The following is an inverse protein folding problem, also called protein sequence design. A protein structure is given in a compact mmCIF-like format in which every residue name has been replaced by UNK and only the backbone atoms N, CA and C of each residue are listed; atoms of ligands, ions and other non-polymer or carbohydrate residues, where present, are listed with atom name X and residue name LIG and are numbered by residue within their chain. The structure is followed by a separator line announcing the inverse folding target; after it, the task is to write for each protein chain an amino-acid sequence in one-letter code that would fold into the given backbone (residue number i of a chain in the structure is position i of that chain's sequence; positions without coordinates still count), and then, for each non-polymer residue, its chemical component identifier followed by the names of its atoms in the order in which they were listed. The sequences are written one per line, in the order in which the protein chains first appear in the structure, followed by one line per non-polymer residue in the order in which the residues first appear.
data_IF_863530907103
#
_entry.id   IF_863530907103
#
_cell.length_a   1.000
_cell.length_b   1.000
_cell.length_c   1.000
_cell.angle_alpha   90.00
_cell.angle_beta   90.00
_cell.angle_gamma   90.00
#
_symmetry.space_group_name_H-M   'P 1'
#
loop_
_entity.id
_entity.type
_entity.pdbx_description
1 polymer ?
#
# COMPACT_ATOMS: atom_id res chain seq x y z
N UNK A 1 8.55 38.21 -29.63
CA UNK A 1 7.40 37.17 -29.46
C UNK A 1 8.16 36.00 -28.71
N UNK A 2 7.58 36.51 -27.43
CA UNK A 2 7.74 35.52 -26.01
C UNK A 2 7.05 34.21 -26.50
N UNK A 3 8.19 32.99 -27.14
CA UNK A 3 7.52 31.52 -27.06
C UNK A 3 6.59 31.44 -25.80
N UNK A 4 5.61 31.15 -25.81
CA UNK A 4 4.48 30.77 -24.61
C UNK A 4 5.42 29.28 -24.52
N UNK A 5 6.19 28.43 -23.22
CA UNK A 5 6.83 27.69 -22.85
C UNK A 5 5.64 27.09 -22.70
N UNK A 6 5.34 25.57 -23.20
CA UNK A 6 3.97 24.71 -23.23
C UNK A 6 3.66 24.38 -21.34
N UNK A 7 2.61 24.69 -21.11
CA UNK A 7 2.75 24.44 -19.37
C UNK A 7 3.02 23.18 -19.19
N UNK A 8 3.78 22.58 -18.37
CA UNK A 8 4.01 20.94 -18.25
C UNK A 8 3.16 20.88 -17.55
N UNK A 9 1.79 19.72 -17.74
CA UNK A 9 0.72 19.27 -17.13
C UNK A 9 1.72 18.77 -15.44
N UNK A 10 1.44 18.34 -14.38
CA UNK A 10 1.56 17.67 -13.25
C UNK A 10 1.49 16.27 -13.81
N UNK A 11 2.33 15.27 -13.17
CA UNK A 11 2.44 14.22 -13.10
C UNK A 11 1.36 13.55 -12.44
N UNK A 12 0.73 12.17 -13.04
CA UNK A 12 -0.13 11.20 -12.16
C UNK A 12 0.61 10.61 -11.39
N UNK A 13 -0.05 10.19 -10.17
CA UNK A 13 0.20 9.43 -9.07
C UNK A 13 -0.56 8.94 -8.60
N UNK A 14 0.34 7.08 -7.59
CA UNK A 14 -0.30 6.25 -7.65
C UNK A 14 -0.28 6.14 -6.27
N UNK A 15 -1.13 6.17 -5.20
CA UNK A 15 -0.77 5.85 -3.55
C UNK A 15 -1.45 5.14 -2.82
N UNK A 16 -0.92 3.67 -2.34
CA UNK A 16 -1.86 2.56 -1.96
C UNK A 16 -1.37 2.36 -0.77
N UNK A 17 -2.39 2.86 0.51
CA UNK A 17 -2.71 2.79 1.96
C UNK A 17 -3.62 1.29 1.99
N UNK A 18 -2.52 0.20 2.97
CA UNK A 18 -3.48 -1.04 3.02
C UNK A 18 -3.52 -0.92 4.15
N UNK A 19 -4.71 -1.51 5.14
CA UNK A 19 -4.57 -2.13 6.71
C UNK A 19 -4.98 -3.34 6.58
N UNK A 20 -4.74 -4.35 7.98
CA UNK A 20 -4.77 -5.31 7.52
C UNK A 20 -6.49 -6.19 8.12
N UNK A 21 -6.17 -7.09 8.23
CA UNK A 21 -7.96 -8.04 8.77
C UNK A 21 -8.50 -7.40 8.37
N UNK A 22 -9.05 -6.54 7.55
CA UNK A 22 -10.30 -6.39 7.04
C UNK A 22 -11.35 -5.96 7.49
N UNK A 23 -12.41 -5.37 7.60
CA UNK A 23 -13.28 -4.40 8.18
C UNK A 23 -14.60 -5.32 8.95
N UNK A 24 -15.65 -4.75 9.60
CA UNK A 24 -16.39 -4.92 10.92
C UNK A 24 -17.86 -5.11 9.25
N UNK A 25 -17.98 -6.20 8.89
CA UNK A 25 -19.20 -5.90 7.53
C UNK A 25 -20.04 -5.05 8.13
N UNK A 26 -20.90 -4.79 9.35
CA UNK A 26 -22.14 -4.24 9.38
C UNK A 26 -22.10 -3.11 9.36
N UNK A 27 -20.47 -2.51 9.30
CA UNK A 27 -20.22 -1.15 9.57
C UNK A 27 -19.32 -0.75 7.98
N UNK A 28 -19.30 -1.01 7.13
CA UNK A 28 -19.02 -0.84 5.83
C UNK A 28 -19.94 -0.96 4.73
N UNK A 29 -20.41 0.37 4.43
CA UNK A 29 -21.49 0.69 3.33
C UNK A 29 -21.23 1.80 3.25
N UNK A 30 -21.57 2.67 1.88
CA UNK A 30 -21.99 3.70 1.73
C UNK A 30 -23.60 3.68 0.49
N UNK A 31 -24.27 4.42 0.36
CA UNK A 31 -25.55 5.11 0.19
C UNK A 31 -25.48 6.43 -0.56
N UNK A 32 -25.95 6.36 -1.69
CA UNK A 32 -26.61 7.59 -2.54
C UNK A 32 -25.31 7.90 -3.50
N UNK A 33 -25.07 9.51 -3.22
CA UNK A 33 -23.72 9.88 -4.15
C UNK A 33 -23.81 11.67 -4.01
N UNK A 34 -22.11 11.45 -4.45
CA UNK A 34 -21.44 12.50 -4.42
C UNK A 34 -21.42 13.28 -2.99
N UNK A 35 -20.93 14.35 -2.28
CA UNK A 35 -21.47 15.42 -1.19
C UNK A 35 -22.47 14.90 0.15
N UNK A 36 -23.73 14.31 -0.69
CA UNK A 36 -24.52 14.14 0.36
C UNK A 36 -24.52 12.03 0.48
N UNK A 37 -23.44 11.69 0.05
CA UNK A 37 -23.51 10.35 0.34
C UNK A 37 -23.28 10.02 1.93
N UNK A 38 -24.27 8.83 2.20
CA UNK A 38 -24.24 8.37 3.47
C UNK A 38 -22.94 7.25 3.39
N UNK A 39 -22.86 7.55 4.75
CA UNK A 39 -21.20 6.47 4.85
C UNK A 39 -21.83 5.38 6.36
N UNK A 40 -21.35 4.46 5.95
CA UNK A 40 -21.24 3.55 7.30
C UNK A 40 -20.52 4.28 8.71
N UNK A 41 -20.81 3.58 9.84
CA UNK A 41 -20.12 3.75 10.62
C UNK A 41 -18.36 3.63 10.69
N UNK A 42 -17.45 2.40 9.94
CA UNK A 42 -16.33 2.48 9.50
C UNK A 42 -16.06 3.52 8.86
N UNK A 43 -16.59 4.05 8.13
CA UNK A 43 -16.26 5.55 6.74
C UNK A 43 -16.71 6.66 7.72
N UNK A 44 -16.50 7.07 8.96
CA UNK A 44 -16.96 8.13 9.47
C UNK A 44 -15.71 9.27 8.94
N UNK A 45 -14.55 8.53 9.20
CA UNK A 45 -13.81 9.62 8.88
C UNK A 45 -13.36 10.20 7.46
N UNK A 46 -14.20 9.83 6.36
CA UNK A 46 -14.16 10.19 4.98
C UNK A 46 -15.41 11.36 4.94
N UNK A 47 -16.12 11.13 5.67
CA UNK A 47 -17.54 12.19 5.35
C UNK A 47 -17.04 13.36 4.74
N UNK A 48 -15.93 14.05 4.74
CA UNK A 48 -15.88 15.13 4.51
C UNK A 48 -15.30 15.33 2.93
N UNK A 49 -15.08 14.10 2.51
CA UNK A 49 -14.49 14.13 0.99
C UNK A 49 -15.34 12.79 0.25
N UNK A 50 -16.26 13.06 0.73
CA UNK A 50 -17.21 11.81 -0.11
C UNK A 50 -17.35 12.14 -1.56
N UNK A 51 -17.47 13.66 -1.83
CA UNK A 51 -17.26 13.36 -3.41
C UNK A 51 -16.29 13.76 -3.86
N UNK A 52 -14.71 13.35 -3.11
CA UNK A 52 -13.55 13.13 -4.00
C UNK A 52 -13.42 11.64 -4.08
N UNK A 53 -14.16 10.72 -3.56
CA UNK A 53 -14.12 9.17 -3.62
C UNK A 53 -14.96 8.55 -4.65
N UNK A 54 -14.53 7.21 -4.74
CA UNK A 54 -15.42 6.08 -4.90
C UNK A 54 -15.75 4.84 -4.16
N UNK A 55 -16.26 4.59 -3.45
CA UNK A 55 -16.64 3.43 -2.67
C UNK A 55 -17.61 2.26 -3.59
N UNK A 56 -15.74 1.29 -3.62
CA UNK A 56 -15.89 -0.02 -4.57
C UNK A 56 -16.58 -1.17 -3.69
N UNK A 57 -17.36 -2.04 -4.45
CA UNK A 57 -18.21 -2.97 -3.44
C UNK A 57 -18.37 -3.88 -4.38
N UNK A 58 -17.99 -5.24 -3.73
CA UNK A 58 -17.85 -6.30 -4.45
C UNK A 58 -17.19 -6.97 -5.10
N UNK A 59 -15.68 -6.53 -5.10
CA UNK A 59 -14.60 -6.75 -5.91
C UNK A 59 -13.94 -7.86 -4.53
N UNK A 60 -13.03 -8.76 -5.82
CA UNK A 60 -12.62 -10.10 -4.52
C UNK A 60 -11.49 -10.57 -5.61
N UNK A 61 -10.52 -11.19 -4.75
CA UNK A 61 -9.62 -12.15 -5.36
C UNK A 61 -10.12 -13.45 -5.49
N UNK A 62 -10.14 -14.23 -6.98
CA UNK A 62 -10.39 -15.62 -7.29
C UNK A 62 -9.50 -16.64 -6.70
N UNK A 63 -8.13 -16.09 -6.85
CA UNK A 63 -7.58 -17.38 -5.99
C UNK A 63 -6.93 -16.77 -4.25
N UNK A 64 -7.53 -15.57 -3.82
CA UNK A 64 -7.88 -15.39 -2.72
C UNK A 64 -8.79 -16.60 -2.46
N UNK A 65 -9.84 -16.74 -2.76
CA UNK A 65 -11.09 -17.74 -2.23
C UNK A 65 -10.91 -18.84 -2.61
N UNK A 66 -10.43 -19.27 -3.34
CA UNK A 66 -9.66 -20.89 -3.43
C UNK A 66 -8.72 -21.32 -2.69
N UNK A 67 -8.04 -20.28 -1.91
CA UNK A 67 -6.91 -20.37 -1.05
C UNK A 67 -7.74 -21.43 0.49
N UNK A 68 -6.99 -22.25 0.70
CA UNK A 68 -6.95 -23.33 2.19
C UNK A 68 -6.67 -22.91 3.32
N UNK A 69 -5.39 -21.24 2.68
CA UNK A 69 -5.27 -20.97 4.33
C UNK A 69 -6.44 -19.74 4.62
N UNK A 70 -6.39 -19.70 5.69
CA UNK A 70 -7.45 -18.44 5.70
C UNK A 70 -6.85 -16.94 5.98
N UNK A 71 -5.69 -17.08 6.17
CA UNK A 71 -4.64 -15.91 6.29
C UNK A 71 -4.20 -15.52 5.09
N UNK A 72 -2.85 -16.12 5.22
CA UNK A 72 -1.71 -15.71 4.31
C UNK A 72 -1.80 -16.57 2.95
N UNK A 73 -2.72 -17.48 2.48
CA UNK A 73 -2.90 -18.06 1.25
C UNK A 73 -3.88 -16.72 0.32
N UNK A 74 -4.53 -15.70 1.15
CA UNK A 74 -5.16 -14.06 0.66
C UNK A 74 -4.38 -13.39 0.45
N UNK A 75 -2.94 -12.96 0.75
CA UNK A 75 -2.02 -12.04 1.11
C UNK A 75 -1.56 -11.53 -0.48
N UNK A 76 -2.52 -11.29 -1.34
CA UNK A 76 -2.19 -11.50 -3.10
C UNK A 76 -2.99 -10.40 -3.50
N UNK A 77 -3.48 -9.62 -2.48
CA UNK A 77 -4.38 -8.26 -2.78
C UNK A 77 -3.63 -7.36 -3.87
N UNK A 78 -2.56 -7.39 -4.12
CA UNK A 78 -1.61 -6.12 -5.06
C UNK A 78 -1.23 -7.47 -6.29
N UNK A 79 -1.21 -8.31 -6.10
CA UNK A 79 -0.88 -9.23 -7.21
C UNK A 79 -2.24 -10.23 -8.36
N UNK A 80 -3.28 -10.49 -7.37
CA UNK A 80 -3.63 -11.06 -8.08
C UNK A 80 -3.52 -12.62 -7.84
N UNK A 81 -2.73 -13.04 -7.90
CA UNK A 81 -1.88 -14.39 -8.39
C UNK A 81 -2.26 -15.20 -6.71
N UNK A 82 -1.80 -16.54 -6.97
CA UNK A 82 -2.04 -17.55 -6.16
C UNK A 82 -0.64 -17.62 -5.08
N UNK A 83 -1.11 -17.06 -3.86
CA UNK A 83 -0.18 -17.53 -2.59
C UNK A 83 0.22 -19.33 -2.57
N UNK A 84 1.28 -19.03 -3.17
CA UNK A 84 2.19 -20.79 -2.73
C UNK A 84 1.71 -21.32 -0.87
N UNK A 85 1.02 -22.40 -1.05
CA UNK A 85 1.09 -23.09 0.16
C UNK A 85 1.50 -24.13 0.66
N UNK A 86 2.85 -23.92 -0.38
CA UNK A 86 3.96 -25.16 -0.13
C UNK A 86 5.20 -24.34 0.97
N UNK A 87 5.39 -24.88 2.08
CA UNK A 87 6.02 -23.90 3.07
C UNK A 87 8.01 -24.18 2.59
N UNK A 88 8.13 -24.54 1.84
CA UNK A 88 9.25 -24.66 0.98
C UNK A 88 9.41 -23.32 0.05
N UNK A 89 8.56 -22.85 -0.79
CA UNK A 89 8.09 -22.50 -2.29
C UNK A 89 7.56 -20.40 -1.33
N UNK A 90 8.53 -19.69 -1.59
CA UNK A 90 7.85 -17.95 -1.11
C UNK A 90 7.53 -17.80 -2.85
N UNK A 91 6.38 -17.91 -2.82
CA UNK A 91 5.35 -17.23 -4.24
C UNK A 91 3.79 -16.33 -4.06
N UNK A 92 4.19 -15.27 -4.89
CA UNK A 92 2.42 -14.69 -5.06
C UNK A 92 2.34 -13.78 -6.49
N UNK A 93 3.55 -13.87 -7.24
CA UNK A 93 3.31 -12.93 -7.89
C UNK A 93 3.73 -11.59 -7.77
N UNK A 94 4.41 -11.07 -8.92
CA UNK A 94 4.63 -9.38 -9.35
C UNK A 94 3.13 -8.76 -8.91
N UNK A 95 3.28 -7.50 -8.20
CA UNK A 95 2.05 -7.01 -7.89
C UNK A 95 1.87 -5.53 -8.77
N UNK A 96 0.84 -5.30 -8.98
CA UNK A 96 0.54 -3.98 -9.42
C UNK A 96 1.20 -2.32 -9.27
N UNK A 97 1.66 -2.19 -8.27
CA UNK A 97 2.63 -1.13 -8.10
C UNK A 97 4.13 -1.20 -8.38
N UNK A 98 4.47 -2.64 -8.34
CA UNK A 98 5.40 -3.15 -9.10
C UNK A 98 5.92 -3.58 -10.23
N UNK A 99 4.42 -3.93 -11.01
CA UNK A 99 4.30 -3.60 -12.71
C UNK A 99 4.85 -2.40 -12.69
N UNK A 100 4.02 -1.49 -12.32
CA UNK A 100 4.36 0.22 -12.90
C UNK A 100 5.48 0.77 -12.37
N UNK A 101 6.38 0.43 -11.26
CA UNK A 101 7.33 0.38 -11.03
C UNK A 101 8.75 0.47 -12.30
N UNK A 102 8.13 -0.79 -12.77
CA UNK A 102 9.34 -1.86 -13.91
C UNK A 102 8.96 -0.79 -15.01
N UNK A 103 7.69 -0.42 -15.74
CA UNK A 103 7.56 0.06 -16.56
C UNK A 103 7.67 1.66 -16.84
N UNK A 104 7.33 2.24 -15.61
CA UNK A 104 7.45 4.14 -15.63
C UNK A 104 8.38 4.69 -13.99
N UNK A 105 8.74 3.73 -13.51
CA UNK A 105 10.09 4.26 -12.12
C UNK A 105 11.23 4.91 -12.37
N UNK A 106 11.60 4.90 -13.61
CA UNK A 106 12.47 5.58 -14.53
C UNK A 106 12.72 7.25 -15.02
N UNK A 107 11.12 7.50 -14.69
CA UNK A 107 10.69 8.63 -14.51
C UNK A 107 10.97 9.49 -13.33
N UNK A 108 11.60 9.04 -12.12
CA UNK A 108 11.79 9.52 -11.06
C UNK A 108 12.81 9.17 -10.31
N UNK A 109 13.80 9.51 -9.62
CA UNK A 109 15.11 9.24 -8.54
C UNK A 109 14.47 7.69 -7.75
N UNK A 110 13.19 7.67 -7.31
CA UNK A 110 13.09 6.71 -6.63
C UNK A 110 11.75 5.77 -7.72
N UNK A 111 11.65 4.90 -7.89
CA UNK A 111 11.26 3.65 -8.94
C UNK A 111 9.50 3.63 -8.53
N UNK A 112 9.82 3.36 -6.94
CA UNK A 112 8.54 2.98 -5.93
C UNK A 112 8.86 3.00 -4.83
N UNK A 113 8.13 3.80 -3.71
CA UNK A 113 8.20 4.09 -2.51
C UNK A 113 7.77 3.29 -1.81
N UNK A 114 7.79 2.26 -0.98
CA UNK A 114 7.28 0.97 -0.40
C UNK A 114 7.71 1.22 1.36
N UNK A 115 6.54 1.50 2.14
CA UNK A 115 6.69 1.98 3.16
C UNK A 115 6.05 1.07 3.96
N UNK A 116 6.78 1.03 5.50
CA UNK A 116 5.11 0.43 6.33
C UNK A 116 5.31 0.85 8.00
N UNK A 117 4.21 -0.22 8.58
CA UNK A 117 4.77 0.94 10.38
C UNK A 117 5.69 -0.72 11.13
N UNK A 118 5.08 -1.71 10.97
CA UNK A 118 5.90 -2.70 11.32
C UNK A 118 6.68 -3.24 10.40
N UNK A 119 7.68 -3.94 11.72
CA UNK A 119 9.12 -4.77 10.85
C UNK A 119 8.44 -6.05 10.13
N UNK A 120 9.13 -6.73 8.97
CA UNK A 120 8.36 -8.17 8.59
C UNK A 120 8.71 -9.04 9.86
N UNK A 121 7.57 -9.93 9.79
CA UNK A 121 7.65 -11.06 11.02
C UNK A 121 8.72 -11.87 10.32
N UNK A 122 9.25 -12.62 10.88
CA UNK A 122 10.15 -13.69 10.55
C UNK A 122 9.70 -15.23 11.61
N UNK A 123 8.40 -15.29 11.39
CA UNK A 123 7.60 -16.60 11.74
C UNK A 123 6.95 -17.26 10.85
N UNK A 124 6.85 -18.56 11.26
CA UNK A 124 5.37 -19.41 10.61
C UNK A 124 4.18 -18.74 11.14
N UNK A 125 3.04 -18.94 10.22
CA UNK A 125 1.83 -19.23 10.45
C UNK A 125 0.92 -20.00 9.68
N UNK A 126 0.66 -21.45 10.35
CA UNK A 126 0.25 -22.22 9.86
C UNK A 126 1.09 -23.33 8.61
N UNK A 127 2.22 -22.87 9.20
CA UNK A 127 3.66 -23.60 8.07
C UNK A 127 3.92 -22.54 6.85
N UNK A 128 3.29 -21.40 7.15
CA UNK A 128 3.82 -20.48 5.59
C UNK A 128 4.37 -19.27 6.37
N UNK A 129 5.33 -18.98 5.87
CA UNK A 129 5.74 -17.57 5.89
C UNK A 129 5.34 -16.50 6.27
N UNK A 130 5.08 -15.86 7.49
CA UNK A 130 4.80 -14.54 7.83
C UNK A 130 5.46 -12.96 6.56
N UNK A 131 6.28 -13.20 5.42
CA UNK A 131 6.32 -12.49 4.65
C UNK A 131 5.31 -12.15 3.70
N UNK A 132 4.47 -13.31 3.15
CA UNK A 132 2.87 -12.81 3.22
C UNK A 132 2.42 -11.80 3.58
N UNK A 133 2.49 -11.99 5.02
CA UNK A 133 1.47 -10.73 5.97
C UNK A 133 1.90 -9.93 6.13
N UNK A 134 3.67 -9.96 5.53
CA UNK A 134 4.45 -8.59 6.28
C UNK A 134 4.78 -7.96 4.76
N UNK A 135 4.25 -8.57 3.17
CA UNK A 135 5.25 -7.46 2.82
C UNK A 135 3.44 -7.47 1.21
N UNK A 136 2.74 -6.57 0.79
CA UNK A 136 1.97 -6.78 -0.74
C UNK A 136 2.43 -6.49 -1.59
N UNK A 137 3.47 -5.60 -1.58
CA UNK A 137 4.34 -5.47 -2.64
C UNK A 137 5.46 -5.96 -3.20
N UNK A 138 5.34 -6.58 -4.48
CA UNK A 138 6.58 -7.66 -4.91
C UNK A 138 7.07 -7.43 -6.26
N UNK A 139 8.38 -7.09 -5.96
CA UNK A 139 9.14 -6.45 -7.54
C UNK A 139 9.39 -8.00 -8.16
N UNK A 140 9.62 -9.32 -7.71
CA UNK A 140 9.40 -10.48 -9.15
C UNK A 140 8.28 -11.38 -8.32
N UNK A 141 7.55 -12.37 -8.89
CA UNK A 141 6.96 -13.60 -8.21
C UNK A 141 7.44 -14.29 -6.74
N UNK A 142 8.36 -14.20 -6.71
CA UNK A 142 8.97 -14.65 -5.56
C UNK A 142 9.71 -13.61 -4.66
N UNK A 143 9.80 -12.59 -4.76
CA UNK A 143 10.37 -11.96 -4.44
C UNK A 143 9.54 -10.06 -3.99
N UNK A 144 9.59 -10.35 -2.38
CA UNK A 144 8.80 -8.77 -1.74
C UNK A 144 9.78 -7.68 -1.67
N UNK A 145 9.01 -6.70 -1.81
CA UNK A 145 9.64 -5.27 -2.09
C UNK A 145 9.69 -4.72 -0.42
N UNK A 146 10.99 -4.82 -0.01
CA UNK A 146 10.84 -4.49 1.14
C UNK A 146 10.38 -2.90 1.67
N UNK A 147 9.81 -2.74 2.69
CA UNK A 147 8.87 -1.95 2.97
C UNK A 147 9.92 -1.10 4.18
N UNK A 148 10.22 0.17 4.14
CA UNK A 148 11.03 1.20 4.83
C UNK A 148 9.96 1.79 6.50
N UNK A 149 10.82 1.40 7.21
CA UNK A 149 9.78 1.83 8.35
C UNK A 149 10.05 3.14 9.35
N UNK A 150 11.47 3.11 9.10
CA UNK A 150 12.30 4.23 10.11
C UNK A 150 12.30 5.95 8.87
N UNK A 151 11.46 6.62 9.36
CA UNK A 151 11.24 7.75 8.97
C UNK A 151 12.20 8.92 8.65
N UNK A 152 13.37 8.41 9.54
CA UNK A 152 14.56 9.54 8.95
C UNK A 152 14.85 8.73 7.90
N UNK A 153 14.85 7.83 7.46
CA UNK A 153 15.81 6.56 6.45
C UNK A 153 14.87 6.79 5.16
N UNK A 154 13.46 6.73 5.59
CA UNK A 154 12.95 7.47 4.20
C UNK A 154 12.49 8.78 3.68
N UNK A 155 13.11 9.93 4.92
CA UNK A 155 13.53 11.02 4.29
C UNK A 155 14.68 11.53 3.73
N UNK A 156 15.64 10.72 4.05
CA UNK A 156 17.07 10.94 3.53
C UNK A 156 17.10 10.18 2.11
N UNK A 157 16.18 9.28 2.18
CA UNK A 157 16.25 9.19 0.65
C UNK A 157 15.03 9.80 -0.53
N UNK A 158 14.51 10.84 0.33
CA UNK A 158 13.65 11.97 -0.50
C UNK A 158 14.44 12.65 -0.90
N UNK A 159 15.36 13.42 0.53
CA UNK A 159 16.16 14.41 -0.25
C UNK A 159 17.53 14.58 -0.20
N UNK A 160 18.18 13.24 0.10
CA UNK A 160 19.59 13.20 -0.03
C UNK A 160 20.05 13.30 -1.46
N UNK A 161 21.13 13.27 -2.03
CA UNK A 161 21.85 13.03 -3.14
C UNK A 161 22.16 11.95 -3.95
N UNK A 162 21.50 10.82 -3.11
CA UNK A 162 21.49 9.11 -3.50
C UNK A 162 22.17 8.32 -3.13
N UNK A 163 23.19 9.46 -2.29
CA UNK A 163 24.46 8.40 -1.30
C UNK A 163 23.95 7.94 -0.63
N UNK A 164 23.59 6.61 -0.49
CA UNK A 164 23.57 6.04 0.44
C UNK A 164 24.44 6.03 1.39
N UNK A 165 24.09 6.57 3.06
CA UNK A 165 25.22 6.35 3.93
C UNK A 165 26.52 5.36 3.74
N UNK A 166 27.90 5.36 3.40
CA UNK A 166 28.64 4.92 2.92
C UNK A 166 28.90 3.15 4.15
N UNK A 167 28.78 3.78 5.32
CA UNK A 167 28.72 2.89 6.25
C UNK A 167 27.33 1.28 5.79
N UNK A 168 26.47 1.65 5.16
CA UNK A 168 25.13 1.11 5.12
C UNK A 168 25.88 0.19 3.88
N UNK A 169 26.61 0.44 2.83
CA UNK A 169 27.67 -0.54 1.81
C UNK A 169 28.62 -1.74 2.54
N UNK A 170 29.32 -1.37 3.55
CA UNK A 170 30.39 -1.96 3.91
C UNK A 170 29.61 -3.09 5.01
N UNK A 171 28.39 -2.74 5.62
CA UNK A 171 27.78 -3.36 6.29
C UNK A 171 26.95 -4.22 5.75
N UNK A 172 26.17 -4.15 4.57
CA UNK A 172 25.88 -4.88 3.58
C UNK A 172 26.88 -6.08 3.04
N UNK A 173 27.77 -5.64 2.47
CA UNK A 173 28.66 -6.65 2.19
C UNK A 173 29.63 -7.73 3.24
N UNK A 174 29.48 -7.23 4.48
CA UNK A 174 30.58 -7.71 5.75
C UNK A 174 28.98 -9.13 6.37
N UNK A 175 27.33 -8.92 6.06
CA UNK A 175 26.86 -9.35 6.00
C UNK A 175 26.46 -10.61 5.08
N UNK A 176 26.67 -10.11 3.58
CA UNK A 176 26.43 -11.12 2.68
C UNK A 176 27.69 -12.05 2.68
N UNK A 177 28.74 -12.09 3.42
CA UNK A 177 29.80 -13.04 3.61
C UNK A 177 29.67 -13.92 4.40
N UNK A 178 29.34 -13.20 5.60
CA UNK A 178 28.93 -13.98 6.80
C UNK A 178 27.57 -15.10 6.41
N UNK A 179 26.75 -14.15 5.73
CA UNK A 179 25.38 -14.87 5.38
C UNK A 179 25.89 -16.39 4.19
N UNK A 180 26.73 -16.05 3.27
CA UNK A 180 27.06 -17.18 2.11
C UNK A 180 27.69 -18.41 3.17
N UNK A 181 28.84 -18.19 4.14
CA UNK A 181 29.00 -18.78 4.86
C UNK A 181 27.97 -19.61 5.97
N UNK A 182 27.41 -18.92 6.17
CA UNK A 182 26.01 -19.66 7.17
C UNK A 182 25.07 -20.81 6.33
N UNK A 183 24.58 -20.42 5.56
CA UNK A 183 23.68 -20.91 4.39
C UNK A 183 24.05 -22.21 4.19
N UNK A 184 25.19 -23.06 4.43
CA UNK A 184 25.30 -24.82 4.22
C UNK A 184 24.96 -25.58 5.37
N UNK A 185 25.33 -24.63 6.76
CA UNK A 185 25.37 -25.17 7.96
C UNK A 185 23.59 -24.99 8.92
N UNK A 186 23.11 -24.33 8.04
CA UNK A 186 21.21 -24.14 8.84
C UNK A 186 20.94 -25.45 8.42
N UNK A 187 19.26 -25.40 9.28
CA UNK A 187 18.40 -25.94 8.86
C UNK A 187 17.37 -25.51 7.58
N UNK A 188 17.10 -26.65 7.12
CA UNK A 188 16.05 -26.20 6.24
C UNK A 188 15.18 -24.84 6.33
N UNK A 189 14.46 -24.50 7.63
CA UNK A 189 13.72 -23.62 7.51
C UNK A 189 14.78 -22.54 8.36
N UNK A 190 15.64 -22.42 8.41
CA UNK A 190 16.61 -21.90 9.06
C UNK A 190 17.09 -21.08 7.76
N UNK A 191 17.15 -21.53 6.59
CA UNK A 191 17.64 -21.54 5.20
C UNK A 191 16.33 -20.17 4.41
N UNK A 192 15.34 -20.86 4.88
CA UNK A 192 14.41 -19.74 4.32
C UNK A 192 14.51 -18.48 4.98
N UNK A 193 14.39 -18.65 6.42
CA UNK A 193 14.94 -16.98 7.33
C UNK A 193 15.80 -15.90 6.54
N UNK A 194 17.08 -17.13 6.54
CA UNK A 194 18.46 -16.25 5.97
C UNK A 194 17.79 -15.46 4.49
N UNK A 195 17.17 -16.47 3.66
CA UNK A 195 16.86 -15.87 1.77
C UNK A 195 16.47 -14.92 2.20
N UNK A 196 14.93 -15.26 2.81
CA UNK A 196 14.38 -13.56 3.39
C UNK A 196 14.83 -12.36 3.68
N UNK A 197 16.19 -12.28 4.60
CA UNK A 197 16.92 -11.79 5.01
C UNK A 197 17.64 -10.91 4.15
N UNK A 198 18.39 -11.75 3.37
CA UNK A 198 19.46 -11.45 2.20
C UNK A 198 18.53 -11.07 0.73
N UNK A 199 17.32 -11.39 0.34
CA UNK A 199 16.41 -10.77 -0.77
C UNK A 199 16.02 -9.11 -0.17
N UNK A 200 16.14 -8.76 1.23
CA UNK A 200 15.90 -7.65 1.72
C UNK A 200 16.85 -6.41 1.93
N UNK A 201 18.35 -7.52 1.96
CA UNK A 201 19.04 -6.45 1.87
C UNK A 201 19.64 -6.53 0.21
N UNK A 202 19.24 -7.12 -0.60
CA UNK A 202 19.79 -7.23 -1.76
C UNK A 202 19.22 -6.15 -2.61
N UNK A 203 17.19 -5.68 -2.09
CA UNK A 203 16.79 -5.15 -2.64
C UNK A 203 16.75 -3.72 -2.10
N UNK A 204 17.65 -3.40 -0.66
CA UNK A 204 18.35 -2.15 -0.39
C UNK A 204 19.38 -1.36 -1.54
N UNK A 205 20.22 -2.74 -1.82
CA UNK A 205 21.46 -2.56 -2.57
C UNK A 205 20.78 -1.83 -3.89
N UNK A 206 20.00 -2.46 -4.30
CA UNK A 206 19.77 -2.20 -5.78
C UNK A 206 18.99 -1.24 -5.51
N UNK A 207 18.52 -0.15 -4.60
CA UNK A 207 17.89 1.20 -4.43
C UNK A 207 18.84 1.71 -4.47
N UNK A 208 20.01 1.56 -3.46
CA UNK A 208 21.18 2.58 -3.53
C UNK A 208 21.63 2.58 -4.91
N UNK A 209 21.94 1.74 -5.36
CA UNK A 209 22.34 1.85 -7.03
C UNK A 209 21.57 2.55 -7.52
N UNK A 210 20.73 2.62 -8.03
CA UNK A 210 19.56 3.57 -8.63
C UNK A 210 19.23 4.84 -7.95
N UNK A 211 19.61 5.28 -6.97
CA UNK A 211 19.53 6.51 -6.20
C UNK A 211 20.46 7.85 -6.80
N UNK A 212 21.62 7.45 -7.44
CA UNK A 212 22.71 7.64 -7.85
C UNK A 212 22.49 8.59 -9.10
N UNK A 213 21.46 8.04 -9.96
CA UNK A 213 20.91 8.39 -11.57
C UNK A 213 19.67 9.41 -11.77
N UNK A 214 20.44 10.78 -11.21
CA UNK A 214 19.14 11.94 -11.83
C UNK A 214 18.30 11.90 -12.62
N UNK A 215 17.48 11.36 -12.78
CA UNK A 215 16.82 11.34 -13.74
C UNK A 215 15.14 12.24 -13.66
N UNK A 216 15.01 13.95 -13.83
CA UNK A 216 14.45 14.09 -14.27
C UNK A 216 14.21 14.48 -15.74
N UNK A 217 13.64 12.89 -15.85
CA UNK A 217 13.44 13.11 -17.37
C UNK A 217 12.15 13.43 -18.43
N UNK A 218 11.11 13.96 -17.36
CA UNK A 218 10.30 15.37 -18.13
C UNK A 218 10.39 16.66 -17.11
N UNK A 219 10.22 17.27 -18.14
CA UNK A 219 9.93 18.84 -17.70
C UNK A 219 9.08 19.25 -17.18
N UNK A 220 8.52 18.70 -16.00
CA UNK A 220 7.59 19.38 -14.71
C UNK A 220 8.67 19.57 -14.01
N UNK A 221 8.16 20.98 -13.11
CA UNK A 221 8.44 21.21 -12.13
C UNK A 221 8.42 21.26 -11.08
N UNK A 222 8.42 20.38 -9.85
CA UNK A 222 8.48 20.29 -8.48
C UNK A 222 7.63 21.15 -8.06
N UNK A 223 6.49 21.03 -6.99
CA UNK A 223 6.20 22.12 -6.30
C UNK A 223 6.75 22.56 -5.11
N UNK A 224 7.59 21.66 -5.07
CA UNK A 224 8.45 21.47 -3.55
C UNK A 224 9.84 21.41 -4.20
N UNK A 225 10.95 21.96 -4.26
CA UNK A 225 12.50 21.72 -4.32
C UNK A 225 13.41 21.39 -3.25
N UNK A 226 12.56 21.92 -2.15
CA UNK A 226 13.09 21.57 -0.77
C UNK A 226 12.24 21.25 0.29
N UNK A 227 13.13 20.29 0.94
CA UNK A 227 11.33 19.46 2.03
C UNK A 227 10.99 20.79 2.81
N UNK A 228 9.83 21.04 3.09
CA UNK A 228 8.89 21.55 3.92
C UNK A 228 8.68 20.92 5.11
N UNK A 229 9.17 19.77 5.81
CA UNK A 229 8.87 19.59 6.83
C UNK A 229 10.60 18.87 7.32
N UNK A 230 10.85 19.20 8.94
CA UNK A 230 12.25 18.95 9.33
C UNK A 230 12.29 17.03 9.39
N UNK A 231 13.89 17.33 9.03
CA UNK A 231 14.37 15.38 8.94
C UNK A 231 13.53 15.05 10.31
N UNK A 232 12.97 13.45 10.10
CA UNK A 232 12.62 12.77 11.15
C UNK A 232 14.12 12.43 12.60
N UNK A 233 13.53 12.46 13.77
CA UNK A 233 14.72 11.85 14.05
C UNK A 233 14.85 10.28 14.14
N UNK A 234 16.34 9.46 14.31
CA UNK A 234 16.91 8.52 13.41
C UNK A 234 15.98 7.38 14.67
N UNK A 235 15.45 7.42 15.43
CA UNK A 235 14.80 6.42 16.40
C UNK A 235 13.18 6.11 15.94
N UNK A 236 12.90 5.03 15.89
CA UNK A 236 11.42 4.05 15.69
C UNK A 236 10.71 4.83 16.18
N UNK A 237 9.72 6.01 15.99
CA UNK A 237 8.50 6.59 16.75
C UNK A 237 7.99 5.04 17.61
N UNK A 238 7.52 5.37 18.70
CA UNK A 238 6.89 3.92 19.43
C UNK A 238 5.28 4.34 19.46
N UNK A 239 4.99 5.92 19.54
CA UNK A 239 3.64 6.35 18.88
C UNK A 239 3.22 5.92 17.86
N UNK A 240 2.54 4.75 17.65
CA UNK A 240 1.99 4.28 16.42
C UNK A 240 1.09 5.38 15.66
N UNK A 241 0.15 6.66 16.18
CA UNK A 241 -0.21 7.16 15.79
C UNK A 241 0.23 8.45 14.58
N UNK A 242 1.21 8.67 15.47
CA UNK A 242 2.50 9.97 15.13
C UNK A 242 3.24 8.92 14.30
N UNK A 243 3.91 7.78 14.08
CA UNK A 243 3.95 6.96 12.99
C UNK A 243 3.42 6.93 12.36
N UNK A 244 2.41 6.24 11.81
CA UNK A 244 1.40 6.41 10.83
C UNK A 244 1.72 7.36 10.10
N UNK A 245 1.18 8.65 10.74
CA UNK A 245 1.03 10.48 10.39
C UNK A 245 2.16 10.56 9.87
N UNK A 246 3.09 10.61 9.93
CA UNK A 246 4.90 10.49 9.88
C UNK A 246 4.47 9.97 8.31
N UNK A 247 4.62 8.70 7.94
CA UNK A 247 4.95 7.57 7.08
C UNK A 247 4.00 8.50 5.86
N UNK A 248 2.43 8.85 6.13
CA UNK A 248 1.88 9.58 5.19
C UNK A 248 2.40 10.92 5.08
N UNK A 249 3.03 11.77 5.17
CA UNK A 249 3.39 13.05 5.32
C UNK A 249 4.84 12.95 4.16
N UNK A 250 5.21 11.33 4.66
CA UNK A 250 6.71 11.57 3.67
C UNK A 250 5.85 10.90 2.29
N UNK A 251 4.67 10.26 1.78
CA UNK A 251 4.20 9.85 0.77
C UNK A 251 3.49 11.45 0.52
N UNK A 252 3.45 12.04 1.04
CA UNK A 252 3.24 13.53 0.60
C UNK A 252 4.26 14.44 -0.25
N UNK A 253 5.11 14.09 0.62
CA UNK A 253 6.76 14.92 0.69
C UNK A 253 7.10 14.44 -0.81
N UNK A 254 7.10 13.13 -1.17
CA UNK A 254 7.61 12.15 -2.54
C UNK A 254 7.02 13.14 -3.60
N UNK A 255 5.70 12.80 -2.67
CA UNK A 255 4.73 13.55 -4.71
C UNK A 255 5.36 14.74 -4.63
N UNK A 256 5.15 15.92 -3.94
CA UNK A 256 5.46 17.07 -3.77
C UNK A 256 6.52 17.21 -4.26
N UNK A 257 7.62 16.43 -4.08
CA UNK A 257 8.85 16.54 -4.53
C UNK A 257 9.30 15.96 -6.04
N UNK A 258 8.26 15.05 -6.22
CA UNK A 258 8.83 14.68 -7.38
C UNK A 258 10.02 13.28 -7.54
N UNK A 259 9.68 12.87 -6.03
CA UNK A 259 10.68 11.80 -5.95
C UNK A 259 10.06 10.31 -6.57
N UNK A 260 9.34 10.20 -6.49
CA UNK A 260 8.58 8.79 -6.79
C UNK A 260 7.01 9.45 -7.85
N UNK A 261 6.42 8.24 -8.37
CA UNK A 261 5.32 8.37 -9.01
C UNK A 261 4.12 7.18 -7.91
N UNK A 262 4.65 6.35 -7.69
CA UNK A 262 4.06 4.83 -7.07
C UNK A 262 4.39 4.96 -5.47
N UNK A 263 3.66 4.97 -4.95
CA UNK A 263 3.45 4.74 -3.09
C UNK A 263 2.83 3.59 -2.75
N UNK A 264 3.44 2.73 -1.57
CA UNK A 264 2.66 1.72 -1.34
C UNK A 264 2.76 1.65 0.57
N UNK A 265 2.18 1.92 1.29
CA UNK A 265 2.33 2.31 2.65
C UNK A 265 1.45 1.24 3.14
N UNK A 266 2.00 0.39 4.01
CA UNK A 266 1.46 -0.62 4.92
C UNK A 266 1.14 -0.06 6.13
N UNK A 267 0.01 0.20 6.65
CA UNK A 267 0.00 0.97 8.24
C UNK A 267 -0.40 -0.43 9.05
N UNK A 268 0.29 -1.51 9.29
CA UNK A 268 0.29 -2.47 9.57
C UNK A 268 0.52 -3.84 8.66
N UNK A 269 0.81 -4.97 9.51
CA UNK A 269 1.06 -6.44 8.73
C UNK A 269 -0.42 -6.97 9.31
N UNK A 270 -0.51 -8.26 7.81
CA UNK A 270 -1.53 -8.65 8.24
C UNK A 270 -1.09 -10.00 9.45
N UNK A 271 -2.17 -9.83 10.42
CA UNK A 271 -2.18 -11.13 11.45
C UNK A 271 -1.10 -10.04 12.31
N UNK A 272 -1.19 -8.79 12.27
CA UNK A 272 -0.91 -7.91 13.56
C UNK A 272 -1.41 -7.90 14.69
N UNK A 273 -0.14 -7.97 15.56
CA UNK A 273 -1.02 -8.06 17.30
C UNK A 273 -0.65 -6.36 17.41
N UNK A 274 -0.33 -5.72 16.85
CA UNK A 274 -0.53 -4.09 17.07
C UNK A 274 -1.69 -4.02 17.86
N UNK A 275 -1.57 -2.71 18.99
CA UNK A 275 -2.13 -2.69 20.12
C UNK A 275 -2.86 -1.61 20.27
N UNK A 276 -3.31 -1.28 20.25
CA UNK A 276 -5.24 0.33 19.78
C UNK A 276 -5.23 0.95 21.43
N UNK A 277 -4.39 0.95 22.50
CA UNK A 277 -4.70 1.04 23.75
C UNK A 277 -4.86 3.03 24.03
N UNK A 278 -4.04 3.55 22.75
CA UNK A 278 -4.64 4.77 22.20
C UNK A 278 -5.46 5.09 22.11
N UNK A 279 -6.32 4.52 21.55
CA UNK A 279 -7.81 4.57 21.69
C UNK A 279 -8.63 4.22 23.00
N UNK A 280 -9.56 5.00 23.43
CA UNK A 280 -10.20 5.34 24.80
C UNK A 280 -11.20 4.27 23.96
N UNK A 281 -10.97 3.08 25.26
CA UNK A 281 -11.71 1.51 25.61
C UNK A 281 -11.18 0.60 24.70
N UNK A 282 -10.51 1.11 24.35
CA UNK A 282 -10.11 -0.31 23.59
C UNK A 282 -8.69 -0.96 24.20
N UNK A 283 -8.72 -2.66 23.81
CA UNK A 283 -8.23 -3.38 24.61
C UNK A 283 -8.04 -4.58 23.80
N UNK A 284 -6.62 -4.93 24.22
CA UNK A 284 -6.50 -6.38 23.46
C UNK A 284 -5.73 -6.05 22.09
N UNK A 285 -4.81 -7.31 21.76
CA UNK A 285 -4.15 -7.00 20.18
C UNK A 285 -5.58 -7.48 19.08
N UNK A 286 -4.62 -6.71 17.86
CA UNK A 286 -5.39 -6.69 17.24
C UNK A 286 -6.33 -7.32 16.36
N UNK A 287 -5.37 -8.60 15.97
CA UNK A 287 -5.52 -9.70 15.33
C UNK A 287 -6.35 -10.73 16.25
N UNK A 288 -5.75 -11.31 17.21
CA UNK A 288 -5.92 -12.36 18.27
C UNK A 288 -7.31 -11.74 19.06
N UNK A 289 -7.81 -10.79 19.90
CA UNK A 289 -8.75 -10.07 20.45
C UNK A 289 -9.97 -9.08 20.31
N UNK A 290 -9.23 -8.47 18.93
CA UNK A 290 -10.30 -7.39 17.74
C UNK A 290 -11.31 -8.24 17.20
N UNK A 291 -10.20 -8.76 16.42
CA UNK A 291 -10.46 -8.89 14.76
C UNK A 291 -11.45 -10.66 15.20
N UNK A 292 -10.76 -11.50 16.26
CA UNK A 292 -11.67 -12.52 16.16
C UNK A 292 -12.46 -12.61 17.33
N UNK A 293 -13.66 -11.80 17.22
CA UNK A 293 -14.67 -11.04 18.08
C UNK A 293 -15.54 -12.03 18.56
N UNK A 294 -16.19 -12.88 17.47
CA UNK A 294 -16.86 -13.73 17.87
C UNK A 294 -18.00 -13.41 17.96
N UNK A 295 -18.70 -12.16 17.55
CA UNK A 295 -19.75 -11.42 17.12
C UNK A 295 -20.33 -11.21 18.83
N UNK A 296 -19.22 -10.75 19.62
CA UNK A 296 -19.26 -9.88 20.62
C UNK A 296 -19.26 -8.79 20.60
N UNK A 297 -20.25 -8.20 21.39
CA UNK A 297 -20.89 -6.59 21.12
C UNK A 297 -19.99 -5.84 21.40
N UNK A 298 -19.15 -5.38 22.66
CA UNK A 298 -18.08 -5.30 23.34
C UNK A 298 -16.89 -5.40 22.32
N UNK A 299 -16.28 -6.28 21.35
CA UNK A 299 -15.39 -6.71 20.94
C UNK A 299 -15.56 -6.13 19.52
N UNK A 300 -16.57 -5.91 18.91
CA UNK A 300 -17.23 -5.47 17.87
C UNK A 300 -16.81 -3.67 17.66
N UNK A 301 -17.33 -3.65 18.95
CA UNK A 301 -17.27 -2.16 19.10
C UNK A 301 -15.99 -1.45 19.26
N UNK A 302 -15.03 -2.42 19.91
CA UNK A 302 -13.68 -2.05 20.18
C UNK A 302 -12.93 -1.85 18.44
N UNK A 303 -13.15 -3.15 17.87
CA UNK A 303 -13.13 -3.33 16.18
C UNK A 303 -13.23 -2.06 15.23
N UNK A 304 -14.73 -1.92 15.54
CA UNK A 304 -14.70 -0.52 14.80
C UNK A 304 -14.05 0.49 15.09
N UNK A 305 -13.35 0.81 16.27
CA UNK A 305 -13.09 2.05 16.24
C UNK A 305 -11.65 1.71 16.22
N UNK A 306 -11.31 0.54 15.84
CA UNK A 306 -9.84 0.56 15.25
C UNK A 306 -9.36 0.52 13.35
N UNK A 307 -10.61 0.02 13.17
CA UNK A 307 -11.38 0.40 11.35
C UNK A 307 -11.26 2.13 11.57
N UNK A 308 -12.41 2.62 12.30
CA UNK A 308 -12.19 4.00 12.23
C UNK A 308 -11.21 4.68 12.30
N UNK A 309 -9.90 4.19 13.18
CA UNK A 309 -8.41 4.75 13.03
C UNK A 309 -8.07 4.95 11.96
N UNK A 310 -7.57 3.47 11.18
CA UNK A 310 -7.00 3.24 9.65
C UNK A 310 -7.93 4.17 8.51
N UNK A 311 -8.99 4.17 8.74
CA UNK A 311 -9.76 4.95 7.82
C UNK A 311 -9.45 6.52 8.01
N UNK A 312 -9.00 6.83 9.32
CA UNK A 312 -8.86 8.57 9.75
C UNK A 312 -7.38 9.06 8.96
N UNK A 313 -6.41 7.66 8.92
CA UNK A 313 -5.27 7.95 8.42
C UNK A 313 -5.49 8.30 7.02
N UNK A 314 -6.21 7.28 6.08
CA UNK A 314 -6.21 7.59 5.09
C UNK A 314 -6.81 8.88 4.61
N UNK A 315 -8.32 9.07 5.05
CA UNK A 315 -8.55 10.70 5.55
C UNK A 315 -7.89 11.68 5.68
N UNK A 316 -7.04 11.62 6.45
CA UNK A 316 -5.43 12.54 6.96
C UNK A 316 -4.62 12.66 5.48
N UNK A 317 -4.34 11.21 4.94
CA UNK A 317 -3.69 11.78 3.66
C UNK A 317 -4.36 12.86 1.87
N UNK A 318 -6.24 12.22 2.21
CA UNK A 318 -6.72 12.37 0.82
C UNK A 318 -6.94 14.26 1.58
N UNK A 319 -7.25 14.43 2.65
CA UNK A 319 -6.99 15.89 3.28
C UNK A 319 -5.91 16.92 2.90
N UNK A 320 -4.60 16.17 3.23
CA UNK A 320 -3.62 16.66 2.89
C UNK A 320 -3.46 16.84 1.48
N UNK A 321 -3.26 16.00 0.36
CA UNK A 321 -3.19 16.11 -0.81
C UNK A 321 -4.01 17.03 -1.63
N UNK A 322 -5.69 17.11 -0.69
CA UNK A 322 -6.29 18.14 -1.08
C UNK A 322 -6.01 19.49 -0.96
N UNK A 323 -5.09 19.97 0.11
CA UNK A 323 -4.53 21.37 0.58
C UNK A 323 -3.84 22.02 -0.34
N UNK A 324 -3.02 21.11 -1.27
CA UNK A 324 -1.73 21.37 -1.73
C UNK A 324 -2.38 21.59 -3.28
N UNK A 325 -2.35 23.17 -3.52
CA UNK A 325 -2.36 23.68 -4.91
C UNK A 325 -0.79 22.51 -6.05
N UNK A 326 -1.56 22.38 -6.86
CA UNK A 326 -0.44 21.68 -7.84
C UNK A 326 -1.35 21.73 -9.43
N UNK A 327 -0.58 22.73 -10.14
CA UNK A 327 -1.41 23.27 -11.32
C UNK A 327 -2.64 24.12 -11.38
N UNK A 328 -3.52 24.07 -12.14
CA UNK A 328 -5.24 24.10 -12.13
C UNK A 328 -6.11 23.79 -11.19
N UNK A 329 -5.37 22.82 -10.64
CA UNK A 329 -5.98 21.71 -9.42
C UNK A 329 -5.06 21.67 -8.39
N UNK A 330 -5.34 20.37 -7.47
CA UNK A 330 -4.74 19.90 -6.22
C UNK A 330 -3.54 18.49 -6.51
N UNK A 331 -2.85 18.45 -5.34
CA UNK A 331 -2.18 17.25 -5.61
C UNK A 331 -3.10 16.33 -5.95
N UNK A 332 -3.99 16.47 -5.22
CA UNK A 332 -5.24 14.95 -4.72
C UNK A 332 -5.57 14.98 -6.35
N UNK A 333 -5.95 16.01 -6.81
CA UNK A 333 -6.80 15.82 -8.18
C UNK A 333 -5.53 15.23 -9.52
N UNK A 334 -4.48 15.32 -9.29
CA UNK A 334 -3.16 15.15 -9.92
C UNK A 334 -2.88 13.93 -9.60
N UNK A 335 -3.75 12.75 -8.44
CA UNK A 335 -3.36 11.86 -7.80
C UNK A 335 -4.30 10.46 -8.17
N UNK A 336 -3.99 9.07 -7.83
CA UNK A 336 -5.27 8.13 -7.48
C UNK A 336 -4.74 7.45 -6.12
N UNK A 337 -5.31 7.41 -4.88
CA UNK A 337 -4.97 6.76 -4.16
C UNK A 337 -6.41 5.55 -3.75
N UNK A 338 -5.59 4.53 -3.45
CA UNK A 338 -6.07 3.05 -3.21
C UNK A 338 -6.20 3.16 -1.94
N UNK A 339 -7.22 2.82 -0.50
CA UNK A 339 -7.15 2.17 0.32
C UNK A 339 -7.68 0.72 0.66
N UNK A 340 -7.00 -0.40 1.08
CA UNK A 340 -7.74 -1.12 0.61
C UNK A 340 -6.97 -2.56 1.99
N UNK A 341 -7.76 -3.75 2.25
CA UNK A 341 -6.97 -4.83 2.81
C UNK A 341 -7.40 -6.30 2.26
N UNK A 342 -6.67 -7.42 2.70
CA UNK A 342 -6.35 -8.93 2.25
C UNK A 342 -7.67 -9.29 2.36
N UNK A 343 -8.57 -9.23 3.50
CA UNK A 343 -9.87 -9.56 4.23
C UNK A 343 -11.42 -8.54 3.95
N UNK A 344 -12.38 -8.93 3.23
CA UNK A 344 -13.18 -8.23 4.11
C UNK A 344 -13.70 -8.33 5.40
N UNK A 345 -14.34 -9.06 5.84
CA UNK A 345 -14.97 -9.74 7.07
C UNK A 345 -13.38 -10.55 8.04
N UNK A 346 -12.83 -9.12 8.78
CA UNK A 346 -11.95 -9.78 9.59
C UNK A 346 -12.35 -11.10 10.85
N UNK A 347 -13.58 -11.64 11.55
CA UNK A 347 -13.90 -12.58 12.13
C UNK A 347 -14.06 -13.81 11.64
N UNK A 348 -14.87 -13.77 10.39
CA UNK A 348 -14.74 -14.88 9.31
C UNK A 348 -13.85 -14.92 8.64
N UNK A 349 -12.46 -14.83 8.26
CA UNK A 349 -11.68 -14.29 7.40
C UNK A 349 -12.67 -14.41 5.55
N UNK A 350 -13.64 -13.37 5.65
CA UNK A 350 -14.10 -13.30 4.36
C UNK A 350 -12.80 -12.60 3.32
N UNK A 351 -13.30 -13.27 1.96
CA UNK A 351 -12.27 -12.64 0.98
C UNK A 351 -13.65 -12.68 -0.23
N UNK A 352 -14.82 -12.57 0.00
CA UNK A 352 -16.06 -13.16 -1.06
C UNK A 352 -15.85 -11.30 -1.71
N UNK A 353 -15.36 -10.27 -1.20
CA UNK A 353 -15.07 -8.91 -1.72
C UNK A 353 -13.80 -8.22 -0.75
N UNK A 354 -13.30 -7.23 -0.95
CA UNK A 354 -12.24 -6.53 -0.52
C UNK A 354 -13.38 -5.59 -0.03
N UNK A 355 -12.67 -4.88 0.83
CA UNK A 355 -12.93 -3.29 0.86
C UNK A 355 -12.42 -2.04 0.77
N UNK A 356 -12.26 -1.46 -0.51
CA UNK A 356 -11.80 -0.77 -1.83
C UNK A 356 -12.39 0.43 -1.56
N UNK A 357 -11.65 1.63 -1.11
CA UNK A 357 -11.86 3.07 -1.45
C UNK A 357 -10.84 3.59 -2.34
N UNK A 358 -11.29 4.20 -3.52
CA UNK A 358 -10.55 5.38 -4.46
C UNK A 358 -10.87 6.60 -4.41
N UNK A 359 -9.45 7.86 -4.23
CA UNK A 359 -9.93 8.90 -3.66
C UNK A 359 -8.68 9.47 -4.68
N UNK A 360 -9.55 11.17 -5.35
CA UNK A 360 -8.44 11.59 -6.09
C UNK A 360 -8.96 11.84 -8.05
N UNK A 361 -9.35 12.50 -8.38
CA UNK A 361 -9.57 12.12 -9.94
C UNK A 361 -8.90 11.70 -10.79
N UNK A 362 -7.24 11.35 -10.75
CA UNK A 362 -6.42 10.71 -11.50
C UNK A 362 -6.47 11.78 -12.80
N UNK A 363 -5.87 13.03 -12.85
CA UNK A 363 -6.45 14.05 -13.81
C UNK A 363 -7.98 14.22 -14.43
N UNK A 364 -8.52 13.98 -13.80
CA UNK A 364 -10.26 14.02 -14.53
C UNK A 364 -10.79 12.40 -15.27
N UNK A 365 -9.78 11.66 -14.79
CA UNK A 365 -9.83 10.49 -15.72
C UNK A 365 -10.64 9.38 -14.58
N UNK A 366 -10.79 9.96 -13.63
CA UNK A 366 -12.28 8.74 -12.37
C UNK A 366 -12.82 10.02 -12.16
N UNK A 367 -14.15 9.59 -12.24
CA UNK A 367 -15.08 10.61 -11.63
C UNK A 367 -15.48 10.03 -10.31
N UNK A 368 -14.75 10.65 -9.49
CA UNK A 368 -15.78 10.86 -7.64
C UNK A 368 -17.33 11.19 -7.28
N UNK A 369 -17.24 10.52 -6.12
CA UNK A 369 -18.87 11.09 -5.53
C UNK A 369 -19.55 9.52 -5.90
N UNK A 370 -18.93 8.77 -6.39
CA UNK A 370 -19.95 7.53 -6.93
C UNK A 370 -19.86 5.78 -5.92
N UNK A 371 -20.91 5.02 -5.83
CA UNK A 371 -20.32 3.72 -5.23
C UNK A 371 -20.29 2.99 -6.69
N UNK A 372 -19.86 2.37 -6.83
CA UNK A 372 -19.71 1.35 -7.46
C UNK A 372 -19.86 -0.07 -7.07
N UNK A 373 -21.36 -0.72 -7.07
CA UNK A 373 -21.55 -2.01 -6.50
C UNK A 373 -21.66 -3.20 -7.74
N UNK A 374 -20.46 -3.97 -7.64
CA UNK A 374 -20.65 -5.18 -8.56
C UNK A 374 -21.15 -6.73 -7.45
N UNK A 375 -21.88 -6.86 -6.54
CA UNK A 375 -22.44 -7.73 -5.81
C UNK A 375 -22.97 -8.45 -6.58
N UNK A 376 -23.93 -8.18 -7.50
CA UNK A 376 -24.74 -8.88 -8.67
C UNK A 376 -24.22 -9.32 -10.43
N UNK A 377 -23.10 -8.43 -10.35
CA UNK A 377 -22.62 -8.42 -11.83
C UNK A 377 -21.97 -9.79 -12.32
N UNK A 378 -21.80 -10.82 -11.50
CA UNK A 378 -21.23 -12.12 -11.03
C UNK A 378 -19.91 -12.17 -11.30
N UNK A 379 -19.12 -12.86 -11.02
CA UNK A 379 -17.37 -13.29 -10.41
C UNK A 379 -16.81 -12.91 -11.85
N UNK A 380 -16.93 -13.28 -13.26
CA UNK A 380 -16.37 -12.55 -14.05
C UNK A 380 -16.52 -10.53 -14.22
N UNK A 381 -17.21 -10.37 -13.53
CA UNK A 381 -17.28 -8.76 -13.83
C UNK A 381 -16.81 -8.05 -12.58
N UNK A 382 -16.42 -8.70 -11.27
CA UNK A 382 -15.74 -8.34 -10.11
C UNK A 382 -14.50 -8.75 -9.66
N UNK A 383 -13.38 -8.79 -10.61
CA UNK A 383 -11.92 -9.35 -9.99
C UNK A 383 -11.68 -8.06 -9.88
N UNK A 384 -11.13 -7.92 -8.37
CA UNK A 384 -10.18 -6.88 -8.46
C UNK A 384 -8.85 -6.29 -9.40
N UNK A 385 -8.68 -7.43 -10.09
CA UNK A 385 -7.35 -6.95 -10.85
C UNK A 385 -7.88 -6.34 -11.85
N UNK A 386 -9.13 -6.19 -12.14
CA UNK A 386 -9.88 -5.18 -13.73
C UNK A 386 -9.78 -4.06 -13.01
N UNK A 387 -10.05 -3.90 -11.62
CA UNK A 387 -9.67 -2.70 -10.90
C UNK A 387 -8.10 -2.20 -11.27
N UNK A 388 -7.41 -2.90 -11.35
CA UNK A 388 -5.77 -2.98 -11.35
C UNK A 388 -5.60 -2.80 -13.06
N UNK A 389 -5.95 -3.39 -13.48
CA UNK A 389 -6.04 -3.00 -15.35
C UNK A 389 -6.35 -1.76 -15.39
N UNK A 390 -7.08 -0.96 -14.84
CA UNK A 390 -7.73 -0.03 -15.12
C UNK A 390 -7.19 1.17 -14.24
N UNK A 391 -5.86 1.12 -12.81
CA UNK A 391 -5.33 2.45 -12.42
C UNK A 391 -4.00 2.32 -13.21
N UNK A 392 -3.70 1.04 -13.68
CA UNK A 392 -2.20 0.50 -14.47
C UNK A 392 -2.15 1.55 -16.07
N UNK A 393 -3.44 1.26 -16.65
CA UNK A 393 -3.56 2.22 -18.32
C UNK A 393 -4.02 3.64 -17.40
N UNK A 394 -4.29 4.43 -17.14
CA UNK A 394 -4.54 5.73 -16.27
C UNK A 394 -2.80 6.00 -16.19
N UNK A 395 -2.25 4.89 -14.98
CA UNK A 395 -0.32 5.28 -15.17
C UNK A 395 -0.01 5.39 -16.53
N UNK A 396 -0.79 4.80 -17.80
CA UNK A 396 0.17 4.95 -18.89
C UNK A 396 0.95 3.25 -19.44
N UNK A 397 0.42 2.53 -18.14
CA UNK A 397 0.90 1.16 -18.12
C UNK A 397 -0.15 0.24 -18.83
N UNK A 398 -0.33 -0.27 -19.99
CA UNK A 398 -1.04 -0.60 -20.88
C UNK A 398 -1.11 -2.60 -20.96
N UNK A 399 -1.68 -3.42 -20.03
CA UNK A 399 -1.29 -4.36 -20.25
C UNK A 399 -2.27 -5.05 -20.78
N UNK A 400 -2.66 -6.59 -21.52
CA UNK A 400 -3.67 -7.04 -21.82
C UNK A 400 -4.29 -8.13 -20.95
N UNK A 401 -3.62 -8.34 -19.75
CA UNK A 401 -4.07 -9.23 -18.75
C UNK A 401 -3.69 -8.84 -17.61
N UNK A 402 -3.70 -9.16 -16.09
CA UNK A 402 -2.80 -9.29 -14.80
C UNK A 402 -3.85 -10.03 -14.65
N UNK A 403 -3.42 -10.40 -13.39
CA UNK A 403 -3.42 -11.96 -12.53
C UNK A 403 -4.67 -12.58 -13.57
N UNK A 404 -5.96 -12.72 -12.58
CA UNK A 404 -6.66 -13.18 -13.08
C UNK A 404 -8.28 -12.48 -14.13
N UNK A 405 -7.63 -11.59 -14.35
CA UNK A 405 -8.27 -10.60 -15.19
C UNK A 405 -7.78 -10.11 -16.66
N UNK A 406 -8.47 -9.96 -17.45
CA UNK A 406 -8.43 -9.69 -19.02
C UNK A 406 -9.21 -8.38 -19.06
N UNK A 407 -9.66 -7.68 -18.24
CA UNK A 407 -11.19 -6.82 -18.48
C UNK A 407 -11.03 -5.76 -17.72
N UNK A 408 -11.37 -4.18 -18.44
CA UNK A 408 -10.93 -3.20 -17.39
C UNK A 408 -12.15 -3.21 -16.44
N UNK A 409 -12.18 -2.04 -15.47
CA UNK A 409 -13.25 -1.78 -14.43
C UNK A 409 -13.62 -0.47 -15.14
N UNK A 410 -15.04 -0.67 -16.27
CA UNK A 410 -15.38 0.33 -17.21
C UNK A 410 -15.83 1.85 -16.37
N UNK A 411 -16.40 1.55 -15.13
CA UNK A 411 -17.46 2.57 -14.37
C UNK A 411 -16.29 3.27 -13.44
N UNK A 412 -15.34 3.21 -13.64
CA UNK A 412 -13.94 4.02 -13.16
C UNK A 412 -14.09 5.67 -13.52
N UNK A 413 -14.58 5.68 -14.53
CA UNK A 413 -14.62 7.17 -15.24
C UNK A 413 -15.93 7.48 -15.47
#
# INVERSE_FOLDING_TARGET
GTAAGTATKPPLRLGIVYFSNGVEPIHWWAKGSGASMEVGPALAPMKPYTGDMVFIRGLFSQAALQSSSPHLGRMNVLSGAEVSLDPSVIRVGTSMDQVLAQQIGGQTAIPSLVLGIEPNELRLEDGLSMIYGSAISWTTPTRPATKEIYPARAFDRLVGDGSGRPLDRSVLDEVREDAASLRPKVSRNDRLKLDEYFESIRDIELRIERAGREGTIEGWKSTLETPDMPRPDDDLPQNVPAHMKLMLDLVVLAFQMDRTRIATLMLNNDLSQMNFKFLEGVQGALHLDLTHNGRAADKEAMYLKTNQFHIEQFAYLTGRMKQIQEGEGTLLDNSILMCTSSLFDGDAHSADQLPILVTGRGQGTIRTGRILDYLDAGDDHRKVCSLHLSLMDRMGVSLRQFGDATTRLEELG
#
